data_IF_534343084932
#
_entry.id   IF_534343084932
#
_cell.length_a   1.000
_cell.length_b   1.000
_cell.length_c   1.000
_cell.angle_alpha   90.00
_cell.angle_beta   90.00
_cell.angle_gamma   90.00
#
_symmetry.space_group_name_H-M   'P 1'
#
loop_
_entity.id
_entity.type
_entity.pdbx_description
1 polymer ?
#
# COMPACT_ATOMS: atom_id res chain seq x y z
N UNK A 1 28.28 -7.39 -27.49
CA UNK A 1 27.36 -7.85 -27.86
C UNK A 1 26.84 -9.08 -27.32
N UNK A 2 26.87 -10.00 -26.94
CA UNK A 2 26.71 -11.40 -26.19
C UNK A 2 26.40 -10.56 -24.57
N UNK A 3 27.58 -9.97 -23.86
CA UNK A 3 26.96 -10.46 -22.53
C UNK A 3 25.83 -8.32 -22.63
N UNK A 4 25.53 -7.75 -23.51
CA UNK A 4 24.23 -7.11 -23.50
C UNK A 4 23.36 -7.63 -23.92
N UNK A 5 23.00 -8.48 -24.12
CA UNK A 5 22.28 -9.53 -24.75
C UNK A 5 21.49 -10.68 -23.38
N UNK A 6 22.74 -10.95 -22.66
CA UNK A 6 22.18 -11.54 -21.51
C UNK A 6 21.96 -10.78 -20.12
N UNK A 7 22.09 -9.25 -20.30
CA UNK A 7 21.66 -8.62 -19.56
C UNK A 7 20.63 -8.24 -19.59
N UNK A 8 20.15 -8.03 -20.99
CA UNK A 8 18.78 -7.85 -21.12
C UNK A 8 17.97 -9.13 -20.56
N UNK A 9 18.62 -10.36 -21.32
CA UNK A 9 17.30 -11.43 -20.78
C UNK A 9 17.47 -11.73 -19.44
N UNK A 10 18.00 -11.53 -19.06
CA UNK A 10 18.31 -11.51 -17.29
C UNK A 10 17.70 -10.46 -16.93
N UNK A 11 17.43 -8.95 -17.01
CA UNK A 11 15.99 -8.35 -16.68
C UNK A 11 15.17 -8.66 -17.18
N UNK A 12 14.77 -8.57 -17.90
CA UNK A 12 13.43 -9.42 -18.39
C UNK A 12 12.97 -10.46 -18.21
N UNK A 13 14.10 -11.20 -17.41
CA UNK A 13 13.38 -12.52 -16.61
C UNK A 13 13.11 -12.62 -15.41
N UNK A 14 13.68 -11.44 -14.88
CA UNK A 14 13.37 -11.35 -13.46
C UNK A 14 13.31 -9.63 -13.06
N UNK A 15 12.47 -8.74 -13.63
CA UNK A 15 12.22 -7.48 -13.15
C UNK A 15 11.96 -7.10 -11.58
N UNK A 16 13.02 -6.65 -10.74
CA UNK A 16 12.84 -6.26 -9.75
C UNK A 16 11.41 -6.20 -8.99
N UNK A 17 11.31 -7.52 -8.25
CA UNK A 17 10.00 -7.70 -7.51
C UNK A 17 8.57 -8.01 -8.41
N UNK A 18 8.21 -8.17 -9.39
CA UNK A 18 7.92 -8.31 -10.69
C UNK A 18 7.88 -9.68 -11.10
N UNK A 19 6.92 -10.30 -11.82
CA UNK A 19 6.85 -11.16 -13.26
C UNK A 19 7.40 -11.18 -14.09
N UNK A 20 8.27 -11.86 -14.93
CA UNK A 20 8.84 -11.55 -16.44
C UNK A 20 8.27 -10.79 -17.14
N UNK A 21 8.74 -10.01 -18.01
CA UNK A 21 8.69 -8.80 -19.09
C UNK A 21 7.32 -9.14 -19.93
N UNK A 22 6.95 -10.34 -20.42
CA UNK A 22 5.98 -11.12 -21.11
C UNK A 22 4.87 -11.00 -20.42
N UNK A 23 4.72 -10.86 -19.14
CA UNK A 23 3.53 -10.98 -18.28
C UNK A 23 3.27 -9.69 -17.70
N UNK A 24 3.89 -8.78 -17.74
CA UNK A 24 3.43 -7.12 -17.39
C UNK A 24 2.80 -6.65 -18.37
N UNK A 25 1.19 -6.98 -18.26
CA UNK A 25 -0.04 -6.60 -19.33
C UNK A 25 -0.60 -5.21 -19.32
N UNK A 26 -0.79 -4.83 -17.89
CA UNK A 26 -0.88 -4.17 -17.60
C UNK A 26 -0.33 -2.30 -17.36
N UNK A 27 -0.73 -1.23 -17.68
CA UNK A 27 0.08 -0.10 -17.93
C UNK A 27 -0.43 0.48 -16.63
N UNK A 28 -0.16 1.62 -15.57
CA UNK A 28 -0.01 1.82 -14.42
C UNK A 28 -0.53 3.45 -14.63
N UNK A 29 -0.53 3.95 -15.72
CA UNK A 29 -0.80 5.29 -16.30
C UNK A 29 -2.62 5.40 -15.96
N UNK A 30 -3.01 4.50 -16.16
CA UNK A 30 -4.45 4.37 -15.75
C UNK A 30 -4.89 4.53 -14.33
N UNK A 31 -3.98 4.01 -13.40
CA UNK A 31 -4.18 4.11 -12.00
C UNK A 31 -3.43 5.84 -11.98
N UNK A 32 -2.27 5.90 -11.95
CA UNK A 32 -1.76 7.55 -11.61
C UNK A 32 -0.73 8.14 -13.23
N UNK A 33 -1.28 9.37 -13.82
CA UNK A 33 -0.68 9.77 -14.39
C UNK A 33 1.33 9.46 -14.52
N UNK A 34 1.42 10.11 -13.27
CA UNK A 34 2.57 9.78 -13.18
C UNK A 34 3.78 8.42 -13.42
N UNK A 35 2.68 7.28 -13.70
CA UNK A 35 3.18 5.88 -13.86
C UNK A 35 3.21 5.57 -15.08
N UNK A 36 2.90 6.29 -16.53
CA UNK A 36 2.55 6.13 -17.25
C UNK A 36 3.61 5.65 -18.19
N UNK A 37 3.26 4.13 -18.71
CA UNK A 37 4.06 3.35 -19.03
C UNK A 37 4.92 2.29 -18.32
N UNK A 38 4.99 2.37 -17.15
CA UNK A 38 5.26 1.47 -15.71
C UNK A 38 4.59 0.27 -16.53
N UNK A 39 4.88 -0.77 -17.03
CA UNK A 39 3.80 -1.95 -16.80
C UNK A 39 3.89 -2.81 -15.83
N UNK A 40 3.06 -3.74 -15.07
CA UNK A 40 2.82 -4.31 -14.03
C UNK A 40 2.16 -5.58 -14.61
N UNK A 41 1.87 -6.62 -13.67
CA UNK A 41 0.77 -8.24 -14.01
C UNK A 41 -0.69 -7.15 -13.57
N UNK A 42 -1.45 -8.04 -13.67
CA UNK A 42 -2.77 -7.72 -13.57
C UNK A 42 -3.22 -7.81 -11.83
N UNK A 43 -2.41 -8.61 -10.95
CA UNK A 43 -2.79 -8.83 -9.96
C UNK A 43 -2.38 -7.18 -8.90
N UNK A 44 -1.30 -7.12 -9.32
CA UNK A 44 -0.61 -5.55 -8.43
C UNK A 44 -1.70 -4.48 -9.61
N UNK A 45 -2.16 -4.60 -10.68
CA UNK A 45 -2.87 -3.80 -11.51
C UNK A 45 -4.03 -3.77 -10.89
N UNK A 46 -4.89 -4.54 -10.19
CA UNK A 46 -6.39 -4.50 -9.62
C UNK A 46 -5.83 -3.96 -7.80
N UNK A 47 -4.88 -4.26 -7.67
CA UNK A 47 -4.54 -3.84 -5.99
C UNK A 47 -4.49 -2.42 -6.32
N UNK A 48 -3.49 -1.95 -6.98
CA UNK A 48 -3.65 -0.41 -7.01
C UNK A 48 -4.72 0.56 -7.38
N UNK A 49 -5.81 0.15 -8.59
CA UNK A 49 -6.85 0.29 -8.98
C UNK A 49 -7.71 0.12 -7.78
N UNK A 50 -7.96 -0.16 -6.61
CA UNK A 50 -8.60 -0.69 -5.63
C UNK A 50 -8.19 0.24 -4.63
N UNK A 51 -6.90 0.67 -4.39
CA UNK A 51 -6.25 1.56 -3.51
C UNK A 51 -6.50 3.00 -4.25
N UNK A 52 -6.38 3.41 -5.87
CA UNK A 52 -6.79 4.84 -6.01
C UNK A 52 -8.26 4.97 -5.89
N UNK A 53 -9.08 4.12 -5.64
CA UNK A 53 -11.14 4.08 -5.81
C UNK A 53 -11.13 4.24 -4.24
N UNK A 54 -10.66 3.15 -3.40
CA UNK A 54 -10.63 4.10 -1.46
C UNK A 54 -10.25 5.41 -1.26
N UNK A 55 -8.69 5.60 -2.09
CA UNK A 55 -9.06 7.05 -1.62
C UNK A 55 -9.76 8.04 -2.38
N UNK A 56 -10.15 7.82 -3.46
CA UNK A 56 -11.40 8.59 -4.00
C UNK A 56 -12.82 8.72 -3.31
N UNK A 57 -13.13 7.37 -3.17
CA UNK A 57 -14.09 7.37 -2.01
C UNK A 57 -14.21 8.09 -0.21
N UNK A 58 -13.19 7.86 -0.12
CA UNK A 58 -12.47 8.90 1.76
C UNK A 58 -11.34 9.67 1.62
N UNK A 59 -12.20 10.64 0.93
CA UNK A 59 -11.19 12.15 1.03
C UNK A 59 -10.71 12.50 2.39
N UNK A 60 -9.37 12.43 2.55
CA UNK A 60 -8.79 12.88 3.43
C UNK A 60 -7.66 13.34 3.71
N UNK A 61 -7.28 14.69 4.54
CA UNK A 61 -6.23 15.28 4.36
C UNK A 61 -5.08 14.74 5.01
N UNK A 62 -4.77 13.32 6.05
CA UNK A 62 -3.61 12.42 6.04
C UNK A 62 -4.23 11.15 5.81
N UNK A 63 -3.33 10.81 4.89
CA UNK A 63 -3.41 9.08 4.30
C UNK A 63 -2.28 7.99 4.22
N UNK A 64 -2.64 7.34 5.01
CA UNK A 64 -1.91 6.29 5.58
C UNK A 64 -2.26 4.80 4.55
N UNK A 65 -1.52 4.12 4.21
CA UNK A 65 -1.89 2.86 3.70
C UNK A 65 -0.61 1.83 3.71
N UNK A 66 -1.04 0.83 4.55
CA UNK A 66 0.15 0.07 5.35
C UNK A 66 0.22 -1.58 5.12
N UNK A 67 0.88 -2.41 5.14
CA UNK A 67 2.50 -2.35 4.92
C UNK A 67 2.56 -1.83 3.38
N UNK A 68 4.04 -1.37 3.46
CA UNK A 68 4.79 -1.61 2.00
C UNK A 68 3.96 -0.35 0.46
N UNK A 69 3.41 0.34 0.75
CA UNK A 69 2.80 1.52 -0.31
C UNK A 69 3.81 2.65 -0.11
N UNK A 70 5.09 2.50 -0.09
CA UNK A 70 5.70 4.05 -0.34
C UNK A 70 5.45 5.20 -1.33
N UNK A 71 5.44 4.25 -2.29
CA UNK A 71 5.44 4.42 -3.58
C UNK A 71 3.95 4.95 -4.00
N UNK A 72 2.68 4.83 -3.08
CA UNK A 72 1.41 5.77 -3.45
C UNK A 72 1.63 7.38 -2.74
N UNK A 73 2.15 7.43 -2.06
CA UNK A 73 2.79 9.23 -1.88
C UNK A 73 2.75 9.84 -2.63
N UNK A 74 3.70 9.94 -3.34
CA UNK A 74 4.12 10.59 -4.45
C UNK A 74 2.97 10.42 -6.12
N UNK A 75 2.90 9.13 -5.66
CA UNK A 75 1.66 8.31 -6.78
C UNK A 75 0.42 9.15 -7.12
N UNK A 76 -0.18 9.07 -5.83
CA UNK A 76 -1.55 9.74 -6.12
C UNK A 76 -1.81 11.49 -4.84
N UNK A 77 -0.28 11.93 -5.09
CA UNK A 77 -0.20 12.95 -4.41
C UNK A 77 -1.03 12.89 -2.61
N UNK A 78 -0.58 11.96 -1.89
CA UNK A 78 -1.12 11.30 -0.64
C UNK A 78 -0.14 12.26 0.48
N UNK A 79 -0.14 12.42 1.40
CA UNK A 79 0.31 12.96 3.14
C UNK A 79 0.35 11.61 3.73
N UNK A 80 1.39 10.94 4.11
CA UNK A 80 1.38 10.22 5.16
C UNK A 80 1.60 11.06 6.59
N UNK A 81 0.83 10.53 7.24
CA UNK A 81 0.92 10.83 8.63
C UNK A 81 2.13 10.86 9.50
N UNK A 82 2.60 9.17 9.60
CA UNK A 82 3.38 8.26 10.38
C UNK A 82 4.62 8.54 9.90
N UNK A 83 5.65 8.67 10.73
CA UNK A 83 7.09 8.86 10.19
C UNK A 83 7.50 7.60 9.30
N UNK A 84 7.16 6.87 8.92
CA UNK A 84 7.49 5.36 8.54
C UNK A 84 6.32 4.93 7.72
N UNK A 85 6.30 4.15 6.61
CA UNK A 85 5.20 3.56 5.91
C UNK A 85 5.68 2.07 5.73
N UNK A 86 7.08 1.68 5.58
CA UNK A 86 7.78 0.34 5.13
C UNK A 86 8.19 -0.22 6.76
N UNK A 87 7.39 -0.57 7.33
CA UNK A 87 7.53 -1.58 8.33
C UNK A 87 8.21 -2.72 9.04
N UNK A 88 8.93 -2.77 8.22
CA UNK A 88 10.30 -3.74 8.02
C UNK A 88 10.83 -4.42 9.49
N UNK A 89 11.44 -5.21 10.60
CA UNK A 89 11.90 -5.64 11.38
C UNK A 89 12.96 -5.00 11.39
N UNK A 90 13.97 -4.65 10.65
CA UNK A 90 15.11 -4.29 10.25
C UNK A 90 14.96 -2.43 10.34
N UNK A 91 13.88 -2.05 9.93
CA UNK A 91 13.87 -0.99 9.47
C UNK A 91 13.09 0.37 10.86
N UNK A 92 12.68 -0.63 11.50
CA UNK A 92 12.46 -0.14 12.78
C UNK A 92 13.54 -0.13 13.85
N UNK A 93 13.91 1.01 13.83
CA UNK A 93 15.08 0.98 15.06
C UNK A 93 14.89 2.35 15.61
N UNK A 94 15.51 2.06 16.98
CA UNK A 94 14.72 3.15 18.28
C UNK A 94 13.98 3.15 18.61
N UNK A 95 13.46 4.61 18.31
CA UNK A 95 11.78 5.32 19.19
C UNK A 95 10.78 4.99 17.82
N UNK A 96 11.24 4.38 16.55
CA UNK A 96 10.47 4.66 15.28
C UNK A 96 9.22 3.72 15.97
N UNK A 97 8.51 2.67 16.47
CA UNK A 97 7.51 2.00 17.35
C UNK A 97 6.46 2.95 17.89
N UNK A 98 7.30 4.16 18.73
CA UNK A 98 6.70 5.29 19.70
C UNK A 98 6.45 6.12 19.10
N UNK A 99 6.68 6.72 17.99
CA UNK A 99 6.70 7.82 16.96
C UNK A 99 5.32 7.65 16.70
N UNK A 100 5.05 6.22 15.65
CA UNK A 100 4.10 5.84 14.82
C UNK A 100 2.95 5.69 15.69
N UNK A 101 3.41 5.62 16.80
CA UNK A 101 2.24 5.40 18.19
C UNK A 101 1.54 6.66 18.67
N UNK A 102 2.35 7.56 18.81
CA UNK A 102 2.50 8.75 19.21
C UNK A 102 1.12 9.53 18.13
N UNK A 103 1.78 9.45 16.81
CA UNK A 103 1.27 9.94 15.73
C UNK A 103 -0.69 9.55 16.12
N UNK A 104 -0.77 8.51 16.33
CA UNK A 104 -2.86 8.23 16.52
C UNK A 104 -3.32 9.20 17.21
N UNK A 105 -2.45 8.93 18.62
CA UNK A 105 -3.23 10.50 19.60
C UNK A 105 -3.07 12.19 18.42
N UNK A 106 -2.76 12.31 18.05
CA UNK A 106 -2.59 13.59 16.64
C UNK A 106 -3.55 12.73 15.78
N UNK A 107 -3.82 12.00 14.94
CA UNK A 107 -5.26 11.95 14.28
C UNK A 107 -6.29 11.71 14.76
N UNK A 108 -6.47 10.52 16.16
CA UNK A 108 -7.29 10.78 16.59
C UNK A 108 -8.04 12.24 17.45
N UNK A 109 -7.46 12.50 17.49
CA UNK A 109 -7.75 14.62 18.41
C UNK A 109 -8.18 15.32 16.79
N UNK A 110 -7.38 15.45 16.10
CA UNK A 110 -7.85 16.05 14.73
C UNK A 110 -8.56 15.54 13.68
N UNK A 111 -9.14 14.67 13.85
CA UNK A 111 -10.12 13.84 12.94
C UNK A 111 -9.22 14.22 10.96
N UNK A 112 -9.92 13.60 10.34
CA UNK A 112 -9.25 14.15 8.94
C UNK A 112 -8.37 13.62 8.16
N UNK A 113 -8.47 12.01 8.83
CA UNK A 113 -7.85 10.94 8.24
C UNK A 113 -8.07 9.58 7.72
N UNK A 114 -7.40 8.80 6.83
CA UNK A 114 -7.85 7.60 6.11
C UNK A 114 -6.42 7.17 6.22
N UNK A 115 -6.53 5.35 7.45
CA UNK A 115 -5.59 4.83 7.27
C UNK A 115 -5.95 3.41 6.94
N UNK A 116 -5.63 2.51 5.38
CA UNK A 116 -5.51 1.64 4.94
C UNK A 116 -4.73 0.46 5.40
N UNK A 117 -5.27 -0.53 5.40
CA UNK A 117 -4.52 -2.07 5.74
C UNK A 117 -4.47 -3.03 4.52
N UNK A 118 -3.52 -3.19 4.26
CA UNK A 118 -3.78 -4.55 2.82
C UNK A 118 -4.19 -5.85 3.63
N UNK A 119 -4.90 -6.12 2.83
CA UNK A 119 -5.03 -7.75 3.50
C UNK A 119 -4.29 -9.11 2.51
N UNK A 120 -3.47 -8.29 1.73
CA UNK A 120 -3.02 -9.02 0.69
C UNK A 120 -1.20 -9.15 0.67
N UNK A 121 -0.26 -9.80 0.80
CA UNK A 121 1.00 -9.57 0.82
C UNK A 121 1.60 -9.00 -0.56
N UNK A 122 2.94 -8.34 -0.51
CA UNK A 122 3.65 -8.32 -1.61
C UNK A 122 4.43 -8.97 -2.11
N UNK A 123 4.52 -10.07 -1.69
CA UNK A 123 4.87 -11.83 -2.11
C UNK A 123 3.80 -12.46 -3.20
N UNK A 124 2.60 -12.07 -2.33
CA UNK A 124 1.33 -12.62 -3.48
C UNK A 124 1.25 -12.05 -4.95
N UNK A 125 1.44 -10.68 -4.50
CA UNK A 125 1.00 -9.80 -5.46
C UNK A 125 2.23 -9.94 -6.39
N UNK A 126 3.46 -10.18 -5.96
CA UNK A 126 4.74 -10.55 -7.32
C UNK A 126 4.15 -11.76 -8.00
N UNK A 127 3.75 -12.67 -7.15
CA UNK A 127 3.43 -13.91 -7.78
C UNK A 127 2.15 -13.85 -8.33
N UNK A 128 1.55 -12.95 -8.53
CA UNK A 128 0.33 -12.34 -9.42
C UNK A 128 -0.64 -13.33 -9.38
N UNK A 129 -1.14 -13.86 -7.50
CA UNK A 129 -2.35 -14.76 -6.85
C UNK A 129 -3.77 -13.17 -6.96
N UNK A 130 -4.59 -13.63 -6.92
CA UNK A 130 -5.73 -13.33 -7.00
C UNK A 130 -5.95 -12.02 -6.10
N UNK A 131 -6.39 -11.33 -6.54
CA UNK A 131 -6.42 -9.90 -5.34
C UNK A 131 -8.28 -10.23 -5.00
N UNK A 132 -8.37 -9.88 -3.67
CA UNK A 132 -10.05 -10.19 -3.50
C UNK A 132 -10.15 -8.60 -3.79
N UNK A 133 -12.01 -8.84 -4.34
CA UNK A 133 -12.60 -7.04 -5.30
C UNK A 133 -13.40 -7.04 -3.22
N UNK A 134 -13.74 -7.95 -2.61
CA UNK A 134 -13.74 -7.10 -1.40
C UNK A 134 -13.04 -8.13 -0.30
N UNK A 135 -13.19 -7.72 0.58
CA UNK A 135 -12.58 -8.34 2.54
C UNK A 135 -14.02 -8.09 3.36
N UNK A 136 -14.29 -9.38 4.51
CA UNK A 136 -14.92 -9.09 5.26
C UNK A 136 -13.92 -8.22 6.45
N UNK A 137 -15.40 -7.20 7.21
CA UNK A 137 -14.52 -6.22 8.28
C UNK A 137 -13.97 -6.61 9.09
N UNK A 138 -14.06 -8.10 9.83
CA UNK A 138 -12.95 -8.91 10.69
C UNK A 138 -11.67 -9.33 10.23
N UNK A 139 -11.54 -9.14 8.37
CA UNK A 139 -10.03 -9.51 7.83
C UNK A 139 -8.96 -8.58 8.99
N UNK A 140 -7.90 -9.43 9.24
CA UNK A 140 -6.64 -8.64 10.17
C UNK A 140 -6.08 -8.61 8.31
N UNK A 141 -4.84 -7.49 8.87
CA UNK A 141 -3.98 -6.78 7.35
C UNK A 141 -3.04 -8.46 7.55
N UNK A 142 -2.33 -8.08 6.62
CA UNK A 142 -1.08 -8.04 5.97
C UNK A 142 -0.32 -7.65 7.10
N UNK A 143 0.78 -7.87 7.74
CA UNK A 143 2.06 -7.49 9.04
C UNK A 143 2.99 -8.06 9.00
N UNK A 144 3.86 -7.02 9.26
CA UNK A 144 5.68 -7.85 9.31
C UNK A 144 6.39 -7.78 11.03
N UNK A 145 5.50 -6.49 11.66
CA UNK A 145 5.91 -6.30 13.20
C UNK A 145 4.95 -6.20 14.14
N UNK A 146 3.92 -6.36 13.72
CA UNK A 146 2.46 -6.13 14.67
C UNK A 146 2.08 -4.91 15.23
N UNK A 147 2.93 -4.20 14.36
CA UNK A 147 2.77 -2.31 14.31
C UNK A 147 1.71 -2.28 14.14
N UNK A 148 1.16 -2.58 12.61
CA UNK A 148 0.01 -2.08 12.07
C UNK A 148 -1.20 -2.38 12.17
N UNK A 149 -1.16 -3.59 13.40
CA UNK A 149 -2.46 -4.22 14.36
C UNK A 149 -2.88 -3.38 15.54
N UNK A 150 -1.32 -3.08 16.16
CA UNK A 150 -1.67 -2.01 16.79
C UNK A 150 -2.55 -0.63 17.10
N UNK A 151 -1.93 -0.08 15.45
CA UNK A 151 -2.33 0.99 14.86
C UNK A 151 -3.52 1.16 14.39
N UNK A 152 -4.40 -0.10 13.80
CA UNK A 152 -5.48 -0.69 13.49
C UNK A 152 -5.85 -0.28 14.62
N UNK A 153 -5.83 -1.24 15.64
CA UNK A 153 -7.11 -1.19 16.97
C UNK A 153 -6.73 0.41 17.95
N UNK A 154 -6.01 1.30 17.94
CA UNK A 154 -5.90 2.23 18.68
C UNK A 154 -6.60 3.50 17.76
N UNK A 155 -7.41 3.25 16.35
CA UNK A 155 -7.28 4.75 15.69
C UNK A 155 -9.04 4.52 15.70
N UNK A 156 -9.70 5.79 16.34
CA UNK A 156 -11.17 5.58 16.90
C UNK A 156 -12.09 6.30 15.72
N UNK A 157 -11.39 6.57 14.50
CA UNK A 157 -12.39 6.51 13.27
C UNK A 157 -13.34 5.72 13.05
N UNK A 158 -14.41 5.70 12.02
CA UNK A 158 -15.37 4.60 11.29
C UNK A 158 -14.15 3.64 10.78
N UNK A 159 -14.53 1.92 11.56
CA UNK A 159 -13.85 1.14 10.25
C UNK A 159 -14.63 1.24 9.24
N UNK A 160 -13.92 0.62 8.11
CA UNK A 160 -14.31 0.22 6.44
C UNK A 160 -13.98 -0.96 6.18
N UNK A 161 -14.20 -1.52 4.85
CA UNK A 161 -13.62 -2.27 4.25
C UNK A 161 -13.41 -1.43 3.12
N UNK A 162 -12.50 -1.79 1.80
CA UNK A 162 -12.80 -1.23 0.79
C UNK A 162 -11.60 -2.26 -0.33
N UNK A 163 -12.02 -2.84 -1.51
CA UNK A 163 -11.42 -3.36 -2.30
C UNK A 163 -10.56 -4.72 -1.38
N UNK A 164 -9.68 -5.20 -1.23
CA UNK A 164 -8.38 -5.48 -0.41
C UNK A 164 -8.06 -5.33 0.79
N UNK A 165 -8.43 -3.96 1.13
CA UNK A 165 -7.83 -3.26 2.39
C UNK A 165 -9.28 -3.25 3.67
N UNK A 166 -8.79 -3.59 4.90
CA UNK A 166 -9.07 -3.02 6.09
C UNK A 166 -8.79 -1.36 6.09
N UNK A 167 -9.80 -0.63 7.19
CA UNK A 167 -9.28 0.50 7.53
C UNK A 167 -9.84 1.27 8.40
N UNK A 168 -9.54 2.63 8.76
CA UNK A 168 -10.13 3.40 9.48
C UNK A 168 -10.44 4.66 8.70
N UNK A 169 -11.30 5.45 8.92
CA UNK A 169 -11.60 6.69 8.57
C UNK A 169 -12.31 7.68 9.37
N UNK A 170 -11.57 8.78 9.19
CA UNK A 170 -12.31 9.85 10.16
C UNK A 170 -12.00 11.16 9.05
N UNK A 171 -13.99 11.40 8.91
CA UNK A 171 -14.05 12.98 8.43
C UNK A 171 -13.20 14.13 9.42
N UNK A 172 -12.86 15.26 8.49
CA UNK A 172 -13.21 16.74 9.09
C UNK A 172 -14.17 17.10 10.45
N UNK A 173 -14.11 17.01 11.48
CA UNK A 173 -14.79 18.00 12.97
C UNK A 173 -15.29 19.03 12.19
#
# INVERSE_FOLDING_TARGET
MLVALQLVNAHDAAPYADRPQARLTHDLGDIAPSLLWVRTNPSVHAYLAQLRDCVAQYPAAKVAIMPDNAFAYPALDLRNPFPMDWVLPLEVVGDTEQRMLDTIGELNRDGDYLVLFQTVTALALAAGEPVPASVPPETRPAYHTGLEERILDRLTGRRITCGNFVGVYSAKS
#
